data_IF_428184382157
#
_entry.id   IF_428184382157
#
_cell.length_a   1.000
_cell.length_b   1.000
_cell.length_c   1.000
_cell.angle_alpha   90.00
_cell.angle_beta   90.00
_cell.angle_gamma   90.00
#
_symmetry.space_group_name_H-M   'P 1'
#
loop_
_entity.id
_entity.type
_entity.pdbx_description
1 polymer ?
#
# COMPACT_ATOMS: atom_id res chain seq x y z
N UNK A 1 8.89 45.79 -34.66
CA UNK A 1 7.42 45.67 -33.87
C UNK A 1 7.14 43.82 -33.67
N UNK A 2 8.12 43.39 -32.45
CA UNK A 2 8.34 42.20 -32.23
C UNK A 2 6.83 41.44 -31.87
N UNK A 3 6.07 40.43 -32.55
CA UNK A 3 5.05 39.94 -31.44
C UNK A 3 5.49 38.57 -31.70
N UNK A 4 6.28 38.06 -30.66
CA UNK A 4 6.96 36.55 -30.57
C UNK A 4 5.98 36.09 -30.42
N UNK A 5 5.76 35.28 -31.36
CA UNK A 5 4.21 33.36 -30.72
C UNK A 5 5.40 32.68 -29.76
N UNK A 6 5.65 33.26 -28.60
CA UNK A 6 5.51 32.91 -26.98
C UNK A 6 4.97 32.05 -26.90
N UNK A 7 4.50 30.86 -27.55
CA UNK A 7 3.14 30.11 -27.60
C UNK A 7 4.22 29.23 -26.35
N UNK A 8 3.29 29.61 -25.11
CA UNK A 8 3.12 29.56 -23.42
C UNK A 8 3.30 28.01 -23.34
N UNK A 9 4.20 27.57 -23.83
CA UNK A 9 4.95 26.71 -23.25
C UNK A 9 4.69 25.91 -21.85
N UNK A 10 5.11 26.99 -20.68
CA UNK A 10 4.58 26.77 -19.75
C UNK A 10 3.45 26.48 -19.15
N UNK A 11 1.67 26.82 -19.79
CA UNK A 11 0.67 26.81 -19.93
C UNK A 11 0.54 24.95 -20.05
N UNK A 12 1.28 24.53 -21.20
CA UNK A 12 1.04 23.01 -21.78
C UNK A 12 1.97 22.78 -20.39
N UNK A 13 3.48 22.23 -19.87
CA UNK A 13 3.78 22.38 -19.05
C UNK A 13 3.09 22.36 -17.66
N UNK A 14 2.68 23.12 -16.84
CA UNK A 14 1.65 22.96 -15.96
C UNK A 14 0.28 22.37 -15.86
N UNK A 15 -0.47 22.30 -16.99
CA UNK A 15 -0.99 21.88 -17.19
C UNK A 15 -1.15 19.87 -16.91
N UNK A 16 0.26 19.45 -18.00
CA UNK A 16 0.18 18.07 -17.61
C UNK A 16 1.15 17.91 -16.53
N UNK A 17 1.92 19.03 -15.78
CA UNK A 17 2.02 18.56 -14.19
C UNK A 17 0.57 18.40 -13.59
N UNK A 18 -0.20 19.35 -13.56
CA UNK A 18 -0.81 19.22 -12.57
C UNK A 18 -2.45 17.96 -12.46
N UNK A 19 -2.16 17.45 -13.99
CA UNK A 19 -2.45 16.29 -14.48
C UNK A 19 -2.38 15.20 -13.69
N UNK A 20 -0.65 15.06 -14.01
CA UNK A 20 0.07 14.13 -13.28
C UNK A 20 0.08 13.96 -11.53
N UNK A 21 -0.49 14.94 -11.48
CA UNK A 21 -0.26 15.25 -9.52
C UNK A 21 -2.04 15.23 -9.14
N UNK A 22 -2.89 15.56 -9.97
CA UNK A 22 -4.19 15.00 -9.54
C UNK A 22 -4.77 13.49 -9.79
N UNK A 23 -3.72 13.12 -10.80
CA UNK A 23 -3.73 11.62 -10.94
C UNK A 23 -3.07 11.16 -9.70
N UNK A 24 -1.98 11.68 -9.65
CA UNK A 24 -1.48 10.96 -8.79
C UNK A 24 -2.17 10.56 -7.07
N UNK A 25 -2.58 11.94 -6.71
CA UNK A 25 -3.33 12.29 -5.73
C UNK A 25 -4.99 11.18 -5.79
N UNK A 26 -5.66 10.89 -6.67
CA UNK A 26 -6.81 10.39 -6.94
C UNK A 26 -6.35 8.62 -6.83
N UNK A 27 -4.98 8.11 -7.53
CA UNK A 27 -4.73 7.42 -7.74
C UNK A 27 -3.95 6.79 -6.29
N UNK A 28 -3.62 7.79 -5.34
CA UNK A 28 -3.10 7.12 -3.80
C UNK A 28 -4.63 7.02 -3.49
N UNK A 29 -5.70 7.38 -3.90
CA UNK A 29 -6.93 7.25 -3.31
C UNK A 29 -7.33 5.93 -2.89
N UNK A 30 -7.32 5.25 -4.61
CA UNK A 30 -7.67 4.09 -5.31
C UNK A 30 -6.46 2.81 -4.34
N UNK A 31 -5.57 3.46 -3.91
CA UNK A 31 -4.64 2.52 -3.59
C UNK A 31 -5.17 2.24 -2.06
N UNK A 32 -6.03 2.92 -1.01
CA UNK A 32 -6.52 2.82 -0.29
C UNK A 32 -7.92 1.95 -0.15
N UNK A 33 -8.68 1.87 -1.34
CA UNK A 33 -9.52 1.36 -1.57
C UNK A 33 -9.51 0.05 -2.15
N UNK A 34 -9.02 -0.79 -0.70
CA UNK A 34 -8.61 -2.33 -0.21
C UNK A 34 -10.54 -2.91 -1.24
N UNK A 35 -10.04 -4.01 -1.86
CA UNK A 35 -10.79 -4.97 -2.69
C UNK A 35 -11.64 -5.81 -1.19
N UNK A 36 -12.50 -6.17 -1.84
CA UNK A 36 -13.28 -7.01 -0.36
C UNK A 36 -13.15 -8.23 -0.53
N UNK A 37 -12.24 -8.14 1.44
CA UNK A 37 -11.68 -9.40 1.69
C UNK A 37 -12.47 -10.50 2.07
N UNK A 38 -11.83 -12.17 1.33
CA UNK A 38 -12.15 -12.84 1.64
C UNK A 38 -11.62 -13.39 2.65
N UNK A 39 -12.55 -13.69 3.72
CA UNK A 39 -11.76 -13.48 5.12
C UNK A 39 -11.01 -14.94 4.82
N UNK A 40 -9.92 -14.83 4.70
CA UNK A 40 -8.61 -15.71 5.35
C UNK A 40 -9.05 -15.83 6.86
N UNK A 41 -9.24 -17.68 6.87
CA UNK A 41 -9.38 -18.07 8.24
C UNK A 41 -7.92 -18.22 8.64
N UNK A 42 -7.87 -17.71 10.14
CA UNK A 42 -6.68 -17.38 10.89
C UNK A 42 -6.10 -18.83 11.26
N UNK A 43 -6.79 -20.31 10.87
CA UNK A 43 -6.36 -21.48 10.42
C UNK A 43 -5.84 -21.71 9.55
N UNK A 44 -5.26 -21.10 8.56
CA UNK A 44 -4.59 -21.12 7.48
C UNK A 44 -3.21 -20.54 7.35
N UNK A 45 -2.79 -20.52 9.16
CA UNK A 45 -1.67 -19.70 8.98
C UNK A 45 -0.33 -20.76 10.00
N UNK A 46 -0.11 -21.06 8.76
CA UNK A 46 0.99 -22.28 9.03
C UNK A 46 1.71 -22.53 10.23
N UNK A 47 1.92 -23.30 10.83
CA UNK A 47 2.36 -23.30 12.35
C UNK A 47 4.07 -22.24 12.12
N UNK A 48 4.76 -22.60 11.59
CA UNK A 48 6.02 -21.86 10.95
C UNK A 48 5.64 -20.24 10.92
N UNK A 49 5.18 -20.33 9.89
CA UNK A 49 4.50 -18.65 10.06
C UNK A 49 4.06 -17.68 11.25
N UNK A 50 3.13 -18.60 12.03
CA UNK A 50 2.59 -17.99 13.40
C UNK A 50 3.99 -17.89 14.33
N UNK A 51 4.79 -19.39 14.40
CA UNK A 51 5.98 -18.79 15.04
C UNK A 51 6.80 -17.61 14.77
N UNK A 52 7.01 -17.54 13.36
CA UNK A 52 8.43 -16.14 13.26
C UNK A 52 7.04 -14.68 13.18
N UNK A 53 5.96 -15.04 13.35
CA UNK A 53 5.13 -13.31 13.69
C UNK A 53 4.86 -13.49 15.38
N UNK A 54 5.42 -14.13 15.82
CA UNK A 54 4.47 -13.87 17.51
C UNK A 54 6.69 -13.55 17.77
N UNK A 55 7.48 -14.33 17.31
CA UNK A 55 8.56 -13.55 17.46
C UNK A 55 9.06 -12.19 17.33
N UNK A 56 8.79 -11.71 15.90
CA UNK A 56 8.77 -10.69 14.72
C UNK A 56 8.17 -9.82 16.17
N UNK A 57 7.06 -10.16 16.80
CA UNK A 57 6.32 -9.35 17.67
C UNK A 57 6.89 -8.74 18.83
N UNK A 58 7.32 -10.11 19.48
CA UNK A 58 8.28 -9.73 21.00
C UNK A 58 9.05 -9.18 20.70
N UNK A 59 10.05 -9.08 19.08
CA UNK A 59 11.60 -7.96 19.02
C UNK A 59 10.89 -6.85 18.85
N UNK A 60 9.81 -6.41 18.99
CA UNK A 60 9.06 -4.80 18.46
C UNK A 60 9.13 -4.57 17.25
N UNK A 61 9.43 -5.63 16.08
CA UNK A 61 9.29 -5.77 14.61
C UNK A 61 8.39 -6.08 13.70
N UNK A 62 7.15 -5.50 14.48
CA UNK A 62 5.76 -5.73 13.79
C UNK A 62 5.52 -5.45 12.33
N UNK A 63 6.84 -4.25 11.63
CA UNK A 63 6.64 -4.46 10.36
C UNK A 63 6.75 -5.55 9.40
N UNK A 64 8.24 -5.61 10.03
CA UNK A 64 8.44 -7.49 9.24
C UNK A 64 7.80 -8.10 9.63
N UNK A 65 7.15 -8.48 10.58
CA UNK A 65 5.79 -9.90 10.95
C UNK A 65 5.01 -9.05 9.67
N UNK A 66 4.09 -8.06 9.79
CA UNK A 66 3.03 -7.28 8.10
C UNK A 66 3.69 -7.92 6.93
N UNK A 67 4.84 -7.48 6.66
CA UNK A 67 5.59 -8.11 5.36
C UNK A 67 5.24 -9.45 5.67
N UNK A 68 6.23 -10.11 5.88
CA UNK A 68 6.20 -11.61 6.26
C UNK A 68 4.81 -12.29 6.01
N UNK A 69 4.08 -11.89 6.57
CA UNK A 69 1.97 -11.92 6.26
C UNK A 69 1.54 -12.00 5.35
N UNK A 70 2.03 -10.34 4.52
CA UNK A 70 1.76 -10.09 2.92
C UNK A 70 2.68 -11.24 2.18
N UNK A 71 3.54 -11.43 2.41
CA UNK A 71 4.36 -12.32 0.98
C UNK A 71 3.96 -13.55 1.16
N UNK A 72 3.31 -14.44 2.14
CA UNK A 72 2.93 -15.70 2.38
C UNK A 72 1.46 -16.44 1.96
N UNK A 73 0.65 -15.19 2.56
CA UNK A 73 -0.96 -15.29 1.97
C UNK A 73 -1.20 -14.25 1.30
N UNK A 74 -0.19 -13.48 0.39
CA UNK A 74 -0.42 -12.59 -0.78
C UNK A 74 -1.81 -11.81 -0.28
N UNK A 75 -1.88 -11.54 1.43
CA UNK A 75 -3.08 -10.66 1.56
C UNK A 75 -2.84 -8.88 1.70
N UNK A 76 -4.34 -8.76 2.15
CA UNK A 76 -3.57 -7.00 1.92
C UNK A 76 -3.45 -6.46 3.59
N UNK A 77 -2.70 -5.37 3.14
CA UNK A 77 -1.67 -4.91 4.91
C UNK A 77 -2.79 -4.38 6.12
N UNK A 78 -4.31 -4.78 5.70
CA UNK A 78 -5.14 -4.31 6.77
C UNK A 78 -5.68 -5.62 7.41
N UNK A 79 -5.63 -6.85 6.35
CA UNK A 79 -5.52 -8.27 6.57
C UNK A 79 -4.05 -8.68 7.52
N UNK A 80 -2.96 -8.39 7.17
CA UNK A 80 -1.55 -8.73 8.06
C UNK A 80 -1.38 -8.35 8.91
N UNK A 81 -1.63 -6.72 9.20
CA UNK A 81 -1.85 -5.96 10.55
C UNK A 81 -3.05 -7.05 11.61
N UNK A 82 -4.63 -7.30 11.42
CA UNK A 82 -4.99 -7.61 12.30
C UNK A 82 -4.83 -9.23 12.34
N UNK A 83 -3.62 -10.10 11.34
CA UNK A 83 -3.67 -11.46 11.99
C UNK A 83 -1.82 -10.79 12.90
N UNK A 84 -1.14 -10.37 12.75
CA UNK A 84 -0.05 -10.00 13.51
C UNK A 84 -0.90 -9.26 15.26
N UNK A 85 -1.98 -8.99 15.03
CA UNK A 85 -2.42 -7.83 16.05
C UNK A 85 -3.14 -9.01 17.44
N UNK A 86 -4.08 -10.08 16.11
CA UNK A 86 -4.78 -10.73 16.97
C UNK A 86 -4.16 -12.42 17.02
N UNK A 87 -2.74 -12.35 16.60
CA UNK A 87 -2.09 -13.78 16.85
C UNK A 87 -1.75 -14.29 18.05
N UNK A 88 -2.36 -15.15 19.29
CA UNK A 88 -2.35 -15.46 20.34
C UNK A 88 -1.98 -16.91 20.11
#
# INVERSE_FOLDING_TARGET
MTGDGEFDWLSFALGLFAGVVLSWILNRRRKLQIEPVQPIEPRELHGDLKALVLLYRADGRKIEAIKLVREQLDCDLRTAKYLVEHVR
#
